data_IF_648381790852
#
_entry.id   IF_648381790852
#
_cell.length_a   1.000
_cell.length_b   1.000
_cell.length_c   1.000
_cell.angle_alpha   90.00
_cell.angle_beta   90.00
_cell.angle_gamma   90.00
#
_symmetry.space_group_name_H-M   'P 1'
#
loop_
_entity.id
_entity.type
_entity.pdbx_description
1 polymer ?
#
# COMPACT_ATOMS: atom_id res chain seq x y z
N UNK A 1 6.53 1.03 -23.19
CA UNK A 1 7.35 2.14 -22.52
C UNK A 1 6.58 3.03 -21.97
N UNK A 2 6.06 3.44 -22.32
CA UNK A 2 4.86 4.89 -22.32
C UNK A 2 4.13 4.42 -21.05
N UNK A 3 2.96 3.14 -20.83
CA UNK A 3 2.74 2.82 -19.53
C UNK A 3 3.77 2.83 -18.18
N UNK A 4 4.86 2.65 -18.13
CA UNK A 4 5.83 2.56 -17.66
C UNK A 4 6.08 4.19 -16.53
N UNK A 5 6.61 4.88 -17.63
CA UNK A 5 6.66 6.19 -17.68
C UNK A 5 5.45 7.02 -16.62
N UNK A 6 4.18 6.64 -17.30
CA UNK A 6 3.03 6.98 -16.22
C UNK A 6 2.64 6.63 -15.04
N UNK A 7 2.97 5.05 -14.47
CA UNK A 7 2.93 4.66 -14.04
C UNK A 7 3.99 5.28 -12.70
N UNK A 8 5.25 5.31 -12.66
CA UNK A 8 5.96 6.46 -12.15
C UNK A 8 5.65 7.59 -11.42
N UNK A 9 4.76 8.55 -12.18
CA UNK A 9 4.36 9.89 -11.78
C UNK A 9 2.59 9.46 -11.11
N UNK A 10 2.88 8.04 -10.53
CA UNK A 10 1.54 8.23 -10.07
C UNK A 10 0.37 7.21 -10.66
N UNK A 11 -0.24 7.23 -12.38
CA UNK A 11 -1.30 6.90 -13.31
C UNK A 11 -0.65 5.58 -13.39
N UNK A 12 -1.83 4.98 -12.82
CA UNK A 12 -1.66 3.44 -12.56
C UNK A 12 -0.90 2.92 -12.18
N UNK A 13 -0.33 3.26 -10.94
CA UNK A 13 0.67 2.91 -10.13
C UNK A 13 -0.16 1.82 -8.77
N UNK A 14 0.76 1.06 -8.74
CA UNK A 14 0.07 0.03 -7.24
C UNK A 14 -0.87 1.07 -6.45
N UNK A 15 -1.64 0.53 -5.93
CA UNK A 15 -2.74 1.01 -4.72
C UNK A 15 -2.70 -0.06 -3.66
N UNK A 16 -2.25 1.21 -2.68
CA UNK A 16 -1.82 0.71 -1.12
C UNK A 16 -3.04 1.01 -0.38
N UNK A 17 -3.69 0.18 0.42
CA UNK A 17 -5.16 0.47 1.80
C UNK A 17 -4.62 -0.10 3.05
N UNK A 18 -4.01 0.43 3.82
CA UNK A 18 -3.80 -0.16 5.30
C UNK A 18 -5.28 0.02 6.38
N UNK A 19 -5.58 -1.20 6.64
CA UNK A 19 -6.83 -1.22 7.45
C UNK A 19 -6.68 -1.54 8.55
N UNK A 20 -6.67 -0.61 9.79
CA UNK A 20 -6.77 -1.68 11.05
C UNK A 20 -7.98 -1.76 11.11
N UNK A 21 -7.93 -2.69 12.33
CA UNK A 21 -9.24 -3.65 13.17
C UNK A 21 -10.70 -2.68 14.01
N UNK A 22 -9.24 -1.66 14.57
CA UNK A 22 -9.97 -0.90 15.65
C UNK A 22 -9.52 0.26 15.04
N UNK A 23 -11.11 1.07 15.24
CA UNK A 23 -10.58 3.00 15.02
C UNK A 23 -9.97 3.84 16.47
N UNK A 24 -9.83 3.04 17.10
CA UNK A 24 -9.47 3.76 18.49
C UNK A 24 -8.76 2.19 19.76
N UNK A 25 -7.51 3.13 20.35
CA UNK A 25 -7.29 1.94 21.01
C UNK A 25 -6.41 3.10 22.02
N UNK A 26 -6.24 2.04 23.48
CA UNK A 26 -5.57 3.05 24.18
C UNK A 26 -4.37 2.38 24.40
N UNK A 27 -3.24 3.19 24.95
CA UNK A 27 -1.53 3.47 25.33
C UNK A 27 -1.37 1.84 25.75
N UNK A 28 -0.54 1.03 25.35
CA UNK A 28 -0.14 -0.52 25.76
C UNK A 28 -0.81 -1.74 24.97
N UNK A 29 -2.35 -0.82 23.86
CA UNK A 29 -2.81 -2.15 23.25
C UNK A 29 -2.18 -2.35 22.23
N UNK A 30 -2.34 -3.49 21.57
CA UNK A 30 -1.79 -4.09 20.38
C UNK A 30 -2.80 -3.58 19.00
N UNK A 31 -1.64 -3.20 17.82
CA UNK A 31 -2.12 -2.45 16.78
C UNK A 31 -2.70 -3.85 16.35
N UNK A 32 -3.99 -4.24 15.38
CA UNK A 32 -3.77 -5.32 14.62
C UNK A 32 -4.51 -4.53 13.31
N UNK A 33 -3.73 -5.44 12.13
CA UNK A 33 -4.57 -4.81 11.00
C UNK A 33 -3.99 -5.55 9.93
N UNK A 34 -4.27 -5.23 8.37
CA UNK A 34 -4.17 -5.29 7.22
C UNK A 34 -3.50 -4.22 6.32
N UNK A 35 -2.08 -4.93 5.30
CA UNK A 35 -1.98 -4.03 4.04
C UNK A 35 -2.76 -4.63 3.16
N UNK A 36 -3.23 -4.21 2.13
CA UNK A 36 -4.12 -4.34 1.15
C UNK A 36 -3.32 -3.88 0.25
N UNK A 37 -2.83 -4.54 -0.87
CA UNK A 37 -1.82 -3.82 -2.06
C UNK A 37 -2.50 -4.93 -3.28
N UNK A 38 -3.02 -3.38 -4.19
CA UNK A 38 -3.24 -3.72 -5.50
C UNK A 38 -2.29 -3.13 -6.76
N UNK A 39 -1.65 -3.93 -7.57
CA UNK A 39 -1.00 -4.04 -8.57
C UNK A 39 -1.32 -3.08 -9.59
N UNK A 40 -0.14 -2.49 -9.82
CA UNK A 40 -0.84 -1.41 -11.17
C UNK A 40 -1.14 -1.92 -12.51
N UNK A 41 -1.13 -1.06 -13.16
CA UNK A 41 -0.82 -1.21 -15.20
C UNK A 41 0.37 -1.91 -15.29
N UNK A 42 1.76 -2.33 -14.85
CA UNK A 42 2.64 -2.58 -14.98
C UNK A 42 2.86 -3.52 -13.52
N UNK A 43 4.14 -4.51 -14.37
CA UNK A 43 4.61 -5.24 -12.97
C UNK A 43 5.75 -3.54 -12.11
N UNK A 44 5.64 -4.58 -10.95
CA UNK A 44 6.64 -3.47 -9.82
C UNK A 44 7.07 -4.23 -9.40
N UNK A 45 8.30 -3.69 -8.56
CA UNK A 45 9.20 -4.42 -7.43
C UNK A 45 8.95 -4.22 -6.36
N UNK A 46 8.38 -4.68 -5.60
CA UNK A 46 8.22 -4.19 -3.62
C UNK A 46 9.57 -4.44 -3.14
N UNK A 47 10.18 -3.37 -2.67
CA UNK A 47 11.79 -3.47 -1.92
C UNK A 47 11.00 -3.87 -0.49
N UNK A 48 10.41 -2.69 0.35
CA UNK A 48 9.57 -3.29 1.74
C UNK A 48 8.27 -2.68 1.68
N UNK A 49 7.64 -3.14 2.97
CA UNK A 49 6.52 -2.51 3.69
C UNK A 49 7.04 -2.61 5.39
N UNK A 50 6.33 -0.96 5.44
CA UNK A 50 7.02 -0.50 7.00
C UNK A 50 6.08 -0.01 7.54
N UNK A 51 5.75 -0.18 8.98
CA UNK A 51 4.75 0.47 9.45
C UNK A 51 5.24 1.21 10.71
#
# INVERSE_FOLDING_TARGET
MFKKLLAQVGIGAAKVDTRLYFDSLAPGEMVEGEVYITGGDVSQKIDDIYI
#
